data_IF_011937013137
#
_entry.id   IF_011937013137
#
_cell.length_a   1.000
_cell.length_b   1.000
_cell.length_c   1.000
_cell.angle_alpha   90.00
_cell.angle_beta   90.00
_cell.angle_gamma   90.00
#
_symmetry.space_group_name_H-M   'P 1'
#
loop_
_entity.id
_entity.type
_entity.pdbx_description
1 polymer ?
#
# COMPACT_ATOMS: atom_id res chain seq x y z
N UNK A 1 -19.32 6.80 5.02
CA UNK A 1 -18.11 6.67 4.82
C UNK A 1 -18.01 6.29 3.65
N UNK A 2 -18.59 5.26 2.79
CA UNK A 2 -18.10 5.72 1.06
C UNK A 2 -19.06 6.38 0.62
N UNK A 3 -19.04 7.54 0.56
CA UNK A 3 -19.76 8.33 -0.42
C UNK A 3 -18.75 8.72 -1.97
N UNK A 4 -19.37 8.70 -3.03
CA UNK A 4 -18.65 8.74 -4.50
C UNK A 4 -17.69 9.81 -4.28
N UNK A 5 -17.74 10.68 -3.75
CA UNK A 5 -16.84 11.89 -3.57
C UNK A 5 -15.21 11.40 -3.35
N UNK A 6 -15.29 10.03 -2.06
CA UNK A 6 -13.86 9.81 -1.84
C UNK A 6 -12.93 9.27 -2.50
N UNK A 7 -13.54 8.40 -3.66
CA UNK A 7 -13.51 7.67 -4.90
C UNK A 7 -13.07 8.16 -6.13
N UNK A 8 -13.57 9.43 -6.25
CA UNK A 8 -13.67 10.34 -6.90
C UNK A 8 -12.48 11.40 -7.22
N UNK A 9 -12.10 11.54 -5.79
CA UNK A 9 -11.24 12.59 -5.25
C UNK A 9 -10.04 11.56 -4.83
N UNK A 10 -9.30 10.47 -4.59
CA UNK A 10 -8.38 9.56 -4.89
C UNK A 10 -7.97 9.56 -6.46
N UNK A 11 -9.41 9.08 -7.37
CA UNK A 11 -9.05 8.95 -8.73
C UNK A 11 -8.55 10.41 -9.57
N UNK A 12 -8.67 11.27 -8.72
CA UNK A 12 -8.58 12.94 -9.49
C UNK A 12 -6.90 12.86 -9.14
N UNK A 13 -6.51 12.45 -7.93
CA UNK A 13 -4.90 12.30 -7.86
C UNK A 13 -4.06 11.79 -9.22
N UNK A 14 -4.72 10.89 -9.74
CA UNK A 14 -4.25 10.28 -11.10
C UNK A 14 -3.56 11.22 -12.31
N UNK A 15 -4.54 12.32 -11.76
CA UNK A 15 -4.85 13.28 -13.35
C UNK A 15 -3.92 14.57 -13.22
N UNK A 16 -3.15 14.71 -11.80
CA UNK A 16 -2.32 15.46 -11.31
C UNK A 16 -0.48 15.27 -11.52
N UNK A 17 0.60 15.88 -12.07
CA UNK A 17 1.19 15.24 -12.27
C UNK A 17 2.37 15.20 -10.57
N UNK A 18 2.13 15.77 -9.89
CA UNK A 18 2.68 15.94 -8.78
C UNK A 18 2.31 14.77 -8.07
N UNK A 19 0.94 14.50 -7.89
CA UNK A 19 1.02 13.06 -7.20
C UNK A 19 1.13 11.57 -8.10
N UNK A 20 1.00 11.67 -9.32
CA UNK A 20 1.73 10.82 -10.13
C UNK A 20 3.34 11.00 -9.51
N UNK A 21 4.27 11.72 -9.57
CA UNK A 21 5.47 11.88 -9.36
C UNK A 21 5.84 11.21 -8.15
N UNK A 22 4.46 11.82 -7.16
CA UNK A 22 4.88 11.41 -5.59
C UNK A 22 4.42 9.68 -5.09
N UNK A 23 3.71 8.91 -6.07
CA UNK A 23 3.76 7.82 -6.12
C UNK A 23 4.45 7.22 -6.71
N UNK A 24 5.47 7.64 -7.65
CA UNK A 24 6.21 6.90 -8.69
C UNK A 24 8.06 6.80 -7.23
N UNK A 25 7.90 8.04 -6.61
CA UNK A 25 8.78 7.78 -5.36
C UNK A 25 8.06 6.50 -4.32
N UNK A 26 6.88 7.10 -4.01
CA UNK A 26 6.87 5.52 -3.05
C UNK A 26 6.89 3.99 -3.24
N UNK A 27 6.46 4.13 -4.96
CA UNK A 27 6.83 2.26 -5.53
C UNK A 27 8.23 2.25 -5.35
N UNK A 28 9.21 3.17 -5.63
CA UNK A 28 10.86 3.28 -5.90
C UNK A 28 10.95 2.92 -3.73
N UNK A 29 10.24 3.58 -3.04
CA UNK A 29 10.74 3.57 -1.68
C UNK A 29 10.11 1.83 -1.03
N UNK A 30 9.13 1.51 -1.62
CA UNK A 30 8.71 0.17 -1.17
C UNK A 30 9.25 -0.82 -1.43
N UNK A 31 9.77 -0.68 -3.01
CA UNK A 31 10.47 -1.42 -3.56
C UNK A 31 12.22 -1.99 -2.71
N UNK A 32 12.63 -0.80 -2.34
CA UNK A 32 13.29 -0.72 -1.54
C UNK A 32 13.57 -1.25 -0.24
N UNK A 33 12.27 -0.38 0.24
CA UNK A 33 12.36 -1.26 2.25
C UNK A 33 11.82 -2.67 2.22
N UNK A 34 11.11 -3.13 1.12
CA UNK A 34 10.83 -4.62 0.84
C UNK A 34 12.08 -5.64 1.38
N UNK A 35 13.12 -4.87 0.85
CA UNK A 35 14.82 -5.61 0.75
C UNK A 35 15.01 -5.36 2.20
N UNK A 36 14.53 -4.36 3.31
CA UNK A 36 14.83 -4.32 4.82
C UNK A 36 14.26 -4.79 5.47
N UNK A 37 14.36 -6.21 5.91
CA UNK A 37 13.66 -7.11 7.02
C UNK A 37 14.52 -7.47 8.19
N UNK A 38 14.64 -7.35 9.31
CA UNK A 38 14.65 -8.39 10.67
C UNK A 38 14.88 -9.25 10.47
N UNK A 39 15.53 -10.55 10.29
CA UNK A 39 15.62 -12.28 11.01
C UNK A 39 14.94 -11.89 12.29
N UNK A 40 14.06 -12.64 12.51
CA UNK A 40 13.89 -12.93 13.91
C UNK A 40 14.10 -14.72 14.00
N UNK A 41 13.31 -15.42 12.87
CA UNK A 41 13.80 -16.71 13.25
C UNK A 41 14.23 -17.23 11.47
N UNK A 42 14.31 -18.65 11.35
CA UNK A 42 14.26 -19.24 9.88
C UNK A 42 13.08 -19.10 8.94
N UNK A 43 12.01 -19.39 9.57
CA UNK A 43 11.21 -18.70 9.05
C UNK A 43 10.49 -17.11 8.86
N UNK A 44 10.65 -16.64 10.05
CA UNK A 44 10.28 -15.18 10.49
C UNK A 44 11.05 -14.22 10.32
N UNK A 45 10.76 -12.94 9.12
CA UNK A 45 10.87 -11.92 8.87
C UNK A 45 9.88 -10.74 9.53
N UNK A 46 10.51 -9.91 9.85
CA UNK A 46 9.67 -8.57 10.25
C UNK A 46 10.39 -7.14 9.47
N UNK A 47 9.71 -7.42 8.34
CA UNK A 47 9.30 -5.69 7.36
C UNK A 47 8.36 -4.56 7.53
N UNK A 48 9.29 -3.41 7.00
CA UNK A 48 9.10 -2.50 7.18
C UNK A 48 8.15 -1.44 6.19
N UNK A 49 7.79 -2.54 5.02
CA UNK A 49 7.69 -1.83 4.01
C UNK A 49 6.03 -1.60 4.26
N UNK A 50 5.16 -1.99 5.34
CA UNK A 50 3.73 -2.17 5.61
C UNK A 50 3.47 0.09 6.15
N UNK A 51 4.65 0.73 6.53
CA UNK A 51 5.01 2.22 7.28
C UNK A 51 4.33 2.23 5.83
N UNK A 52 5.20 2.33 4.85
CA UNK A 52 4.74 3.42 3.71
C UNK A 52 4.50 2.98 3.03
N UNK A 53 3.55 1.45 3.02
CA UNK A 53 2.26 1.76 2.40
C UNK A 53 0.83 2.54 2.99
N UNK A 54 1.11 2.41 4.32
CA UNK A 54 0.29 2.76 5.00
C UNK A 54 0.46 5.12 4.85
N UNK A 55 1.64 5.38 5.18
CA UNK A 55 1.85 6.87 5.03
C UNK A 55 1.19 7.11 2.89
N UNK A 56 1.11 6.14 2.07
CA UNK A 56 0.93 6.39 0.70
C UNK A 56 -0.42 6.36 0.49
N UNK A 57 -0.95 5.33 1.25
CA UNK A 57 -2.62 5.29 1.33
C UNK A 57 -3.25 6.32 2.19
N UNK A 58 -2.47 6.93 3.07
CA UNK A 58 -2.69 8.24 3.78
C UNK A 58 -3.13 9.41 2.66
N UNK A 59 -2.18 9.55 1.84
CA UNK A 59 -2.27 10.85 0.74
C UNK A 59 -2.66 10.36 -0.21
N UNK A 60 -2.63 9.14 -1.38
CA UNK A 60 -3.17 8.71 -2.66
C UNK A 60 -4.51 8.56 -2.30
N UNK A 61 -4.61 7.92 -0.93
CA UNK A 61 -5.86 6.83 -0.92
C UNK A 61 -7.00 6.32 -1.86
N UNK A 62 -7.98 5.53 -1.55
CA UNK A 62 -8.35 3.99 -2.31
C UNK A 62 -8.11 4.10 -3.79
N UNK A 63 -8.50 4.47 -4.32
CA UNK A 63 -7.80 4.05 -6.01
C UNK A 63 -6.68 4.72 -6.64
N UNK A 64 -5.89 5.25 -6.20
CA UNK A 64 -4.77 5.69 -6.89
C UNK A 64 -3.59 4.97 -5.90
N UNK A 65 -3.96 4.96 -4.80
CA UNK A 65 -3.29 3.74 -3.99
C UNK A 65 -3.09 2.24 -4.52
N UNK A 66 -4.31 1.80 -4.71
CA UNK A 66 -4.93 0.27 -5.13
C UNK A 66 -4.15 0.37 -6.54
N UNK A 67 -3.95 1.56 -7.65
CA UNK A 67 -2.91 1.09 -8.68
C UNK A 67 -1.49 1.39 -8.52
N UNK A 68 -1.49 2.42 -7.69
CA UNK A 68 -0.25 2.09 -6.81
C UNK A 68 0.79 0.54 -6.37
N UNK A 69 -0.48 0.11 -5.50
CA UNK A 69 -0.29 -1.43 -5.19
C UNK A 69 -0.10 -1.82 -6.19
N UNK A 70 -0.62 -2.06 -7.18
CA UNK A 70 -0.95 -3.15 -8.39
C UNK A 70 0.91 -3.17 -9.33
N UNK A 71 1.11 -1.57 -9.39
CA UNK A 71 2.52 -1.80 -9.98
C UNK A 71 3.49 -2.28 -9.45
N UNK A 72 3.33 -1.47 -7.41
CA UNK A 72 4.78 -2.01 -6.72
C UNK A 72 4.53 -3.62 -6.94
N UNK A 73 3.70 -4.27 -6.65
CA UNK A 73 4.16 -5.77 -6.20
C UNK A 73 4.04 -6.53 -7.99
N UNK A 74 3.64 -6.10 -9.22
CA UNK A 74 4.16 -6.15 -10.52
C UNK A 74 5.67 -6.04 -10.67
N UNK A 75 6.21 -4.64 -10.35
CA UNK A 75 7.50 -4.52 -10.20
C UNK A 75 8.20 -5.24 -9.39
N UNK A 76 8.14 -5.16 -8.04
CA UNK A 76 8.92 -5.86 -7.33
C UNK A 76 8.97 -7.48 -7.44
N UNK A 77 7.77 -7.85 -7.89
CA UNK A 77 8.53 -9.66 -8.37
C UNK A 77 9.03 -9.75 -9.69
N UNK A 78 9.25 -8.70 -10.80
CA UNK A 78 10.12 -8.45 -12.36
C UNK A 78 11.77 -8.28 -11.22
N UNK A 79 11.71 -7.77 -10.39
CA UNK A 79 12.80 -6.92 -10.09
C UNK A 79 13.33 -8.05 -8.97
N UNK A 80 12.68 -8.39 -8.36
CA UNK A 80 13.04 -9.38 -7.24
C UNK A 80 13.64 -10.64 -7.70
N UNK A 81 13.90 -11.19 -9.15
CA UNK A 81 14.78 -12.52 -9.74
C UNK A 81 13.38 -13.31 -10.50
N UNK A 82 12.35 -13.29 -10.08
CA UNK A 82 11.08 -13.62 -10.75
C UNK A 82 11.04 -14.89 -10.53
N UNK A 83 10.11 -15.45 -10.09
CA UNK A 83 9.39 -16.55 -9.63
C UNK A 83 7.85 -17.16 -10.71
N UNK A 84 7.15 -18.26 -10.34
CA UNK A 84 5.75 -18.50 -10.63
C UNK A 84 5.13 -16.81 -11.10
N UNK A 85 4.74 -16.59 -11.13
CA UNK A 85 4.16 -15.66 -11.69
C UNK A 85 2.66 -15.95 -11.41
N UNK A 86 1.89 -15.60 -10.45
CA UNK A 86 0.40 -15.84 -9.78
C UNK A 86 -0.32 -13.99 -10.11
N UNK A 87 -0.99 -14.29 -10.76
CA UNK A 87 -1.75 -12.44 -10.76
C UNK A 87 -2.27 -12.32 -9.69
N UNK A 88 -3.22 -13.18 -8.70
CA UNK A 88 -4.01 -13.28 -7.45
C UNK A 88 -3.35 -12.46 -6.08
N UNK A 89 -1.85 -12.74 -6.14
CA UNK A 89 -1.00 -12.61 -5.18
C UNK A 89 -0.79 -11.02 -5.24
N UNK A 90 -0.91 -10.12 -6.19
CA UNK A 90 -1.37 -8.44 -6.38
C UNK A 90 -2.86 -7.97 -5.95
N UNK A 91 -3.84 -8.80 -5.27
CA UNK A 91 -4.95 -8.71 -4.63
C UNK A 91 -4.68 -8.35 -3.45
N UNK A 92 -3.22 -8.92 -2.66
CA UNK A 92 -3.19 -8.94 -1.29
C UNK A 92 -2.58 -7.36 -0.57
N UNK A 93 -1.69 -6.81 -1.72
CA UNK A 93 -1.07 -5.40 -1.30
C UNK A 93 -2.55 -4.81 -2.33
N UNK A 94 -3.15 -4.69 -2.57
CA UNK A 94 -4.27 -4.06 -2.76
C UNK A 94 -5.68 -3.93 -1.66
N UNK A 95 -5.74 -5.14 -1.23
CA UNK A 95 -6.50 -5.03 -0.14
C UNK A 95 -5.82 -4.26 1.09
N UNK A 96 -4.76 -4.63 1.26
CA UNK A 96 -3.86 -4.02 2.33
C UNK A 96 -3.99 -2.12 1.88
N UNK A 97 -3.81 -1.69 0.70
CA UNK A 97 -4.07 -0.50 0.39
C UNK A 97 -5.34 0.25 0.93
N UNK A 98 -6.22 -1.11 0.52
CA UNK A 98 -8.07 -0.23 0.78
C UNK A 98 -8.34 0.25 2.50
N UNK A 99 -7.83 -0.82 3.21
CA UNK A 99 -7.84 -0.88 3.93
C UNK A 99 -6.95 0.09 5.02
N UNK A 100 -5.80 0.19 4.62
CA UNK A 100 -4.81 1.73 5.02
C UNK A 100 -6.20 2.77 4.74
N UNK A 101 -6.14 2.87 3.65
CA UNK A 101 -7.14 4.18 2.73
C UNK A 101 -8.43 4.18 3.49
N UNK A 102 -9.28 3.63 4.12
CA UNK A 102 -10.37 3.20 4.70
C UNK A 102 -10.57 3.99 5.96
N UNK A 103 -8.98 4.14 6.62
CA UNK A 103 -8.98 4.30 7.88
C UNK A 103 -8.20 5.52 8.01
N UNK A 104 -7.26 5.71 7.17
CA UNK A 104 -5.93 7.12 7.15
C UNK A 104 -6.63 8.29 6.30
N UNK A 105 -7.27 7.68 4.90
CA UNK A 105 -7.86 8.83 3.94
C UNK A 105 -8.50 9.93 4.07
N UNK A 106 -8.41 10.84 4.25
CA UNK A 106 -9.26 12.41 4.43
C UNK A 106 -9.76 12.13 5.85
N UNK A 107 -9.24 11.59 6.72
CA UNK A 107 -9.69 11.53 8.17
C UNK A 107 -8.57 12.17 9.40
N UNK A 108 -8.81 12.15 10.77
CA UNK A 108 -7.68 12.52 11.37
C UNK A 108 -7.13 11.29 11.56
N UNK A 109 -5.59 11.11 11.64
CA UNK A 109 -5.19 10.03 12.15
C UNK A 109 -4.71 9.95 13.66
N UNK A 110 -5.49 8.81 14.27
CA UNK A 110 -5.08 8.86 15.74
C UNK A 110 -4.60 7.41 15.62
N UNK A 111 -4.12 6.92 16.84
CA UNK A 111 -3.47 5.54 16.98
C UNK A 111 -4.37 4.49 16.95
N UNK A 112 -5.53 4.78 17.82
CA UNK A 112 -7.06 3.80 17.70
C UNK A 112 -7.17 3.16 15.97
N UNK A 113 -7.30 4.79 15.19
CA UNK A 113 -7.37 3.89 13.84
C UNK A 113 -5.84 3.01 13.42
N UNK A 114 -4.95 3.44 13.70
CA UNK A 114 -3.74 2.44 12.95
C UNK A 114 -4.07 1.33 13.40
N UNK A 115 -3.84 1.27 14.73
CA UNK A 115 -3.80 0.02 15.43
C UNK A 115 -5.26 -1.15 14.90
N UNK A 116 -6.17 -0.40 14.93
CA UNK A 116 -7.57 -1.16 14.59
C UNK A 116 -6.74 -1.35 12.44
N UNK A 117 -6.46 -1.03 12.00
CA UNK A 117 -6.19 -1.07 10.39
C UNK A 117 -5.21 -2.27 10.23
N UNK A 118 -4.24 -1.89 11.44
CA UNK A 118 -2.84 -3.02 11.55
C UNK A 118 -3.38 -4.55 11.64
N UNK A 119 -4.17 -4.63 12.73
CA UNK A 119 -5.01 -5.57 13.23
C UNK A 119 -5.93 -6.21 11.91
N UNK A 120 -6.61 -5.43 11.58
CA UNK A 120 -8.09 -6.00 10.09
C UNK A 120 -6.51 -6.44 9.02
N UNK A 121 -5.36 -5.80 8.88
CA UNK A 121 -4.46 -5.82 7.99
C UNK A 121 -3.57 -7.52 8.15
N UNK A 122 -3.74 -7.41 9.44
CA UNK A 122 -2.85 -9.00 9.72
C UNK A 122 -3.79 -10.38 10.00
N UNK A 123 -4.72 -9.86 10.19
CA UNK A 123 -5.67 -10.84 10.00
C UNK A 123 -6.69 -10.85 8.77
N UNK A 124 -6.57 -10.31 8.45
CA UNK A 124 -7.75 -10.94 6.87
C UNK A 124 -6.90 -10.42 5.54
N UNK A 125 -5.58 -10.31 5.82
CA UNK A 125 -4.87 -9.92 4.46
C UNK A 125 -3.56 -11.05 4.13
#
# INVERSE_FOLDING_TARGET
>A
MFKKEFWNSSASKLKSVKYLALMGVFIALKIVASNLYFPVSENLKVGFSFVLLAIESSILGPVAGALSAIITDNLGFFLGGGGVYFAGYTLTPVLACLVWSCFLYKQKITVVKIVIAKLINSLFV
#
